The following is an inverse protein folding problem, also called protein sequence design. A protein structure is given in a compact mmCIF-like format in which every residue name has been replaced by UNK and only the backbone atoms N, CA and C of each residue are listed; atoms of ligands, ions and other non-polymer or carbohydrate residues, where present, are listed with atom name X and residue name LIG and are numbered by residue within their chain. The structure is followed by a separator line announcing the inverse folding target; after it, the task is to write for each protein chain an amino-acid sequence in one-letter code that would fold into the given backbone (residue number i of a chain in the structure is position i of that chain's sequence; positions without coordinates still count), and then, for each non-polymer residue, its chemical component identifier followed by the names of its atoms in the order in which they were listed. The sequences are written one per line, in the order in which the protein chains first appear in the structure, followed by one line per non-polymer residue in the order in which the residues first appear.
data_IF_793420514938
#
_entry.id   IF_793420514938
#
_cell.length_a   1.000
_cell.length_b   1.000
_cell.length_c   1.000
_cell.angle_alpha   90.00
_cell.angle_beta   90.00
_cell.angle_gamma   90.00
#
_symmetry.space_group_name_H-M   'P 1'
#
loop_
_entity.id
_entity.type
_entity.pdbx_description
1 polymer ?
#
# COMPACT_ATOMS: atom_id res chain seq x y z
N UNK A 1 -8.99 -13.43 -13.21
CA UNK A 1 -7.55 -14.18 -13.31
C UNK A 1 -7.67 -13.24 -11.75
N UNK A 2 -6.64 -14.35 -11.17
CA UNK A 2 -5.85 -14.21 -9.98
C UNK A 2 -5.34 -13.19 -9.89
N UNK A 3 -5.54 -12.21 -8.14
CA UNK A 3 -5.21 -11.18 -8.51
C UNK A 3 -3.60 -11.48 -7.31
N UNK A 4 -2.85 -10.93 -7.45
CA UNK A 4 -1.48 -11.50 -6.14
C UNK A 4 -0.68 -10.07 -5.74
N UNK A 5 -1.26 -10.25 -4.21
CA UNK A 5 -1.14 -9.00 -3.42
C UNK A 5 0.25 -9.33 -2.34
N UNK A 6 1.08 -8.39 -2.46
CA UNK A 6 2.59 -8.15 -1.51
C UNK A 6 2.11 -7.46 -0.40
N UNK A 7 2.23 -7.68 0.89
CA UNK A 7 1.85 -6.77 2.03
C UNK A 7 3.21 -6.55 2.81
N UNK A 8 3.39 -5.23 3.17
CA UNK A 8 4.47 -5.07 4.23
C UNK A 8 4.17 -4.05 5.52
N UNK A 9 4.59 -4.54 6.84
CA UNK A 9 4.42 -4.42 7.83
C UNK A 9 5.09 -4.80 8.73
N UNK A 10 5.46 -4.04 10.00
CA UNK A 10 6.12 -4.56 10.95
C UNK A 10 5.33 -4.87 11.75
N UNK A 11 4.16 -4.90 11.63
CA UNK A 11 3.46 -5.46 13.23
C UNK A 11 2.56 -6.76 12.32
N UNK A 12 2.84 -7.66 12.85
CA UNK A 12 2.39 -9.19 12.72
C UNK A 12 0.94 -9.21 12.62
N UNK A 13 0.36 -8.21 13.12
CA UNK A 13 -1.28 -8.83 13.49
C UNK A 13 -1.94 -7.72 12.38
N UNK A 14 -1.29 -6.76 11.90
CA UNK A 14 -2.12 -5.82 10.55
C UNK A 14 -1.54 -7.07 9.80
N UNK A 15 -0.39 -7.57 9.33
CA UNK A 15 -0.19 -8.60 8.16
C UNK A 15 -1.33 -9.33 8.71
N UNK A 16 -1.78 -10.12 9.72
CA UNK A 16 -2.81 -11.27 9.31
C UNK A 16 -4.03 -10.74 9.18
N UNK A 17 -4.57 -9.20 9.56
CA UNK A 17 -5.72 -8.80 9.30
C UNK A 17 -5.76 -8.34 8.01
N UNK A 18 -4.49 -7.40 7.49
CA UNK A 18 -4.69 -7.55 6.01
C UNK A 18 -4.93 -8.63 5.16
N UNK A 19 -4.17 -9.55 5.55
CA UNK A 19 -4.76 -10.63 4.57
C UNK A 19 -5.76 -11.02 4.79
N UNK A 20 -6.44 -11.44 6.12
CA UNK A 20 -8.04 -12.06 5.96
C UNK A 20 -8.76 -10.97 5.30
N UNK A 21 -8.62 -9.75 5.13
CA UNK A 21 -9.53 -8.72 4.84
C UNK A 21 -9.34 -8.86 3.13
N UNK A 22 -8.30 -8.64 2.74
CA UNK A 22 -7.89 -8.92 1.15
C UNK A 22 -8.80 -10.22 0.96
N UNK A 23 -8.34 -11.46 1.34
CA UNK A 23 -8.49 -12.48 0.83
C UNK A 23 -10.07 -12.85 0.78
N UNK A 24 -11.09 -12.29 1.54
CA UNK A 24 -12.17 -11.85 1.18
C UNK A 24 -13.02 -11.97 -0.14
N UNK A 25 -12.22 -11.25 -1.00
CA UNK A 25 -12.14 -10.96 -2.19
C UNK A 25 -12.23 -12.22 -3.39
N UNK A 26 -12.92 -12.80 -3.51
CA UNK A 26 -12.45 -13.58 -4.39
C UNK A 26 -11.77 -13.63 -5.36
N UNK A 27 -10.86 -14.89 -5.70
CA UNK A 27 -9.30 -14.62 -6.60
C UNK A 27 -8.51 -13.64 -6.22
N UNK A 28 -8.49 -13.23 -5.13
CA UNK A 28 -7.57 -12.12 -4.36
C UNK A 28 -6.83 -13.28 -3.32
N UNK A 29 -5.71 -12.97 -3.49
CA UNK A 29 -4.28 -14.10 -3.27
C UNK A 29 -3.22 -13.05 -2.19
N UNK A 30 -3.21 -13.17 -0.86
CA UNK A 30 -1.52 -12.28 -0.29
C UNK A 30 -0.56 -13.51 -0.48
N UNK A 31 0.27 -12.97 -1.27
CA UNK A 31 1.27 -13.93 -1.84
C UNK A 31 2.25 -13.94 -1.55
N UNK A 32 2.60 -13.01 -0.48
CA UNK A 32 3.21 -12.72 1.02
C UNK A 32 3.51 -11.56 1.64
N UNK A 33 3.75 -11.60 2.78
CA UNK A 33 3.97 -10.48 3.65
C UNK A 33 5.88 -10.57 3.74
N UNK A 34 5.69 -9.10 3.98
CA UNK A 34 7.23 -8.46 4.36
C UNK A 34 7.61 -7.82 5.68
N UNK A 35 8.32 -7.48 6.30
CA UNK A 35 8.34 -7.06 7.92
C UNK A 35 9.08 -5.71 7.56
N UNK A 36 10.15 -5.87 6.73
CA UNK A 36 11.00 -4.03 6.15
C UNK A 36 10.12 -3.77 4.88
N UNK A 37 11.22 -2.60 4.76
CA UNK A 37 11.01 -2.20 3.41
C UNK A 37 12.28 -2.87 2.39
N UNK A 38 13.02 -3.11 3.24
CA UNK A 38 14.11 -4.36 2.33
C UNK A 38 13.44 -5.47 2.07
N UNK A 39 12.56 -6.47 2.95
CA UNK A 39 11.68 -7.92 2.74
C UNK A 39 11.03 -7.22 1.33
N UNK A 40 10.35 -6.18 1.65
CA UNK A 40 9.49 -5.57 0.56
C UNK A 40 9.91 -5.85 -0.87
N UNK A 41 11.00 -4.73 -1.22
CA UNK A 41 11.79 -4.64 -2.20
C UNK A 41 12.10 -5.93 -2.86
N UNK A 42 12.61 -6.99 -2.05
CA UNK A 42 13.31 -8.03 -2.37
C UNK A 42 11.99 -9.13 -2.65
N UNK A 43 10.93 -9.28 -2.35
CA UNK A 43 10.16 -9.89 -2.28
C UNK A 43 9.42 -9.54 -3.94
N UNK A 44 9.16 -8.45 -3.56
CA UNK A 44 8.56 -7.77 -4.93
C UNK A 44 9.44 -8.32 -6.12
N UNK A 45 10.59 -8.10 -5.88
CA UNK A 45 11.76 -8.77 -7.15
C UNK A 45 11.39 -9.92 -7.44
N UNK A 46 11.50 -10.52 -6.31
CA UNK A 46 11.40 -12.50 -6.67
C UNK A 46 9.66 -12.55 -7.11
N UNK A 47 9.07 -12.27 -6.40
CA UNK A 47 7.32 -12.88 -6.55
C UNK A 47 6.52 -12.06 -7.70
N UNK A 48 6.96 -10.94 -7.87
CA UNK A 48 6.20 -10.04 -9.30
C UNK A 48 4.78 -10.17 -8.81
N UNK A 49 4.57 -9.14 -7.63
CA UNK A 49 2.75 -9.43 -7.27
C UNK A 49 2.18 -8.01 -8.56
N UNK A 50 0.63 -7.99 -8.39
CA UNK A 50 -0.01 -7.32 -9.07
C UNK A 50 0.25 -5.96 -8.44
N UNK A 51 -0.14 -5.85 -6.93
CA UNK A 51 -0.30 -4.39 -6.13
C UNK A 51 0.64 -4.81 -4.85
N UNK A 52 1.20 -3.94 -4.35
CA UNK A 52 2.02 -3.67 -3.08
C UNK A 52 1.37 -2.99 -2.08
N UNK A 53 0.96 -2.98 -1.13
CA UNK A 53 0.74 -2.42 0.16
C UNK A 53 2.06 -1.99 0.98
N UNK A 54 2.24 -1.49 1.44
CA UNK A 54 3.01 -0.29 2.23
C UNK A 54 2.74 0.43 3.65
N UNK A 55 3.50 -0.08 4.19
CA UNK A 55 3.31 0.60 5.65
C UNK A 55 4.68 1.55 5.96
N UNK A 56 3.73 2.99 6.30
CA UNK A 56 4.75 4.26 5.51
C UNK A 56 6.10 3.61 6.92
N UNK A 57 5.76 3.55 8.56
CA UNK A 57 6.63 3.32 9.54
C UNK A 57 7.06 1.90 9.64
N UNK A 58 8.27 1.40 9.01
CA UNK A 58 9.60 0.14 9.08
C UNK A 58 10.44 0.44 9.76
N UNK A 59 10.86 -0.47 10.46
CA UNK A 59 12.36 -0.17 10.41
C UNK A 59 13.67 -0.07 9.21
N UNK A 60 14.93 0.54 9.40
CA UNK A 60 15.69 0.46 8.70
C UNK A 60 15.27 1.01 7.05
N UNK A 61 14.47 0.81 6.99
CA UNK A 61 13.64 1.49 5.69
C UNK A 61 12.15 1.53 5.27
N UNK A 62 11.61 3.04 5.48
CA UNK A 62 10.63 3.05 5.42
C UNK A 62 9.73 2.88 3.98
N UNK A 63 8.27 3.16 4.13
CA UNK A 63 7.30 2.41 2.99
C UNK A 63 7.58 3.62 2.07
N UNK A 64 8.10 4.99 2.27
CA UNK A 64 8.45 5.58 0.82
C UNK A 64 10.02 5.29 0.65
N UNK A 65 10.80 5.07 0.90
CA UNK A 65 11.97 4.40 0.62
C UNK A 65 12.09 3.18 -0.19
N UNK A 66 11.25 1.72 0.00
CA UNK A 66 10.89 1.09 -0.32
C UNK A 66 10.13 0.87 -1.67
N UNK A 67 9.10 1.92 -1.58
CA UNK A 67 8.59 2.56 -2.87
C UNK A 67 9.33 2.74 -4.02
N UNK A 68 10.26 3.87 -3.34
CA UNK A 68 10.83 4.50 -4.43
C UNK A 68 11.83 3.37 -5.52
N UNK A 69 12.09 2.71 -4.53
CA UNK A 69 13.33 1.57 -5.10
C UNK A 69 12.82 0.24 -5.84
N UNK A 70 10.97 0.52 -4.92
CA UNK A 70 10.15 -0.68 -6.26
C UNK A 70 9.93 0.05 -7.75
N UNK A 71 9.31 1.29 -8.15
CA UNK A 71 9.01 1.81 -8.88
C UNK A 71 10.01 2.00 -9.47
N UNK A 72 11.35 2.19 -9.54
CA UNK A 72 12.29 2.35 -10.39
C UNK A 72 12.58 1.60 -10.78
N UNK A 73 12.25 0.29 -10.88
CA UNK A 73 12.64 -1.26 -11.28
C UNK A 73 11.01 -1.46 -12.05
N UNK A 74 10.03 -1.20 -11.60
CA UNK A 74 9.05 -1.55 -11.46
C UNK A 74 7.62 -0.95 -11.77
N UNK A 75 7.78 0.38 -12.81
CA UNK A 75 6.90 1.95 -12.24
C UNK A 75 5.67 1.86 -12.95
N UNK A 76 5.14 0.74 -13.59
CA UNK A 76 3.82 0.54 -13.59
C UNK A 76 3.20 -0.53 -12.43
N UNK A 77 3.29 -0.60 -11.45
CA UNK A 77 3.69 -1.36 -10.63
C UNK A 77 2.75 -0.67 -9.58
N UNK A 78 1.08 -1.00 -9.48
CA UNK A 78 0.47 -0.04 -7.89
C UNK A 78 0.90 -0.22 -6.93
N UNK A 79 1.31 0.63 -6.17
CA UNK A 79 1.52 0.57 -4.58
C UNK A 79 0.72 1.66 -4.04
N UNK A 80 0.36 0.78 -2.34
CA UNK A 80 -0.89 1.75 -1.71
C UNK A 80 0.32 1.93 -0.17
N UNK A 81 0.08 3.43 0.09
CA UNK A 81 1.18 3.62 1.74
C UNK A 81 -0.19 3.00 2.46
N UNK A 82 -0.13 2.45 3.30
CA UNK A 82 -0.91 2.13 4.35
C UNK A 82 -0.59 2.70 5.93
N UNK A 83 -1.15 3.57 6.60
CA UNK A 83 -0.63 4.37 7.55
C UNK A 83 -0.87 4.50 9.05
N UNK A 84 -0.81 4.74 9.95
CA UNK A 84 -1.70 5.17 10.97
C UNK A 84 -1.78 6.52 10.88
N UNK A 85 -1.04 7.45 10.20
CA UNK A 85 -1.26 8.53 9.85
C UNK A 85 -2.22 9.26 8.85
N UNK A 86 -2.97 10.41 9.59
CA UNK A 86 -3.94 10.86 8.11
C UNK A 86 -3.35 10.64 7.11
N UNK A 87 -4.14 10.91 6.00
CA UNK A 87 -3.32 11.52 4.78
C UNK A 87 -3.66 12.36 4.30
N UNK A 88 -2.85 13.14 4.57
CA UNK A 88 -2.66 14.71 3.74
C UNK A 88 -1.95 15.15 2.63
N UNK A 89 -2.27 16.52 2.59
CA UNK A 89 -1.78 17.03 1.37
C UNK A 89 -0.40 16.66 1.13
N UNK A 90 0.59 17.07 2.00
CA UNK A 90 1.83 16.49 2.47
C UNK A 90 2.13 14.96 1.88
N UNK A 91 1.52 14.11 2.64
CA UNK A 91 1.98 13.00 2.49
C UNK A 91 1.17 12.02 1.23
N UNK A 92 0.29 12.73 0.73
CA UNK A 92 -0.09 12.26 -0.48
C UNK A 92 0.92 12.81 -1.87
N UNK A 93 1.59 13.95 -1.91
CA UNK A 93 2.40 14.74 -2.08
C UNK A 93 3.61 13.76 -2.38
N UNK A 94 4.16 13.05 -1.13
CA UNK A 94 5.37 12.51 -0.95
C UNK A 94 5.33 10.64 -1.90
N UNK A 95 3.95 10.52 -1.40
CA UNK A 95 3.66 8.93 -1.91
C UNK A 95 3.79 9.14 -3.49
N UNK A 96 2.97 10.23 -4.19
CA UNK A 96 3.20 10.44 -5.39
C UNK A 96 4.33 10.25 -6.05
N UNK A 97 5.81 11.15 -5.15
CA UNK A 97 6.97 11.13 -5.53
C UNK A 97 7.38 9.99 -5.41
N UNK A 98 7.26 9.07 -4.96
CA UNK A 98 7.73 7.70 -4.73
C UNK A 98 7.45 6.57 -5.42
N UNK A 99 6.05 7.10 -6.15
CA UNK A 99 5.79 6.38 -6.97
C UNK A 99 4.41 5.34 -6.58
N UNK A 100 3.88 5.31 -5.38
CA UNK A 100 2.53 5.44 -5.06
C UNK A 100 1.54 5.51 -5.67
N UNK A 101 0.42 5.15 -5.80
CA UNK A 101 -0.81 5.72 -6.41
C UNK A 101 -1.81 5.70 -5.70
N UNK A 102 -1.86 5.33 -4.42
CA UNK A 102 -2.96 5.54 -3.19
C UNK A 102 -2.08 5.64 -1.92
N UNK A 103 -2.91 5.61 -1.05
CA UNK A 103 -2.85 6.09 0.64
C UNK A 103 -3.98 6.12 1.30
N UNK A 104 -4.00 4.61 2.15
CA UNK A 104 -5.09 4.78 3.31
C UNK A 104 -4.67 4.36 5.03
N UNK A 105 -5.09 6.01 5.45
CA UNK A 105 -5.33 5.15 6.81
C UNK A 105 -5.75 3.94 7.70
N UNK A 106 -4.76 3.42 8.40
CA UNK A 106 -5.40 2.37 9.22
C UNK A 106 -6.72 2.29 10.12
N UNK A 107 -6.75 3.54 9.89
CA UNK A 107 -8.23 3.67 10.73
C UNK A 107 -9.36 3.59 10.22
N UNK A 108 -8.70 3.45 8.66
CA UNK A 108 -9.97 3.09 7.84
C UNK A 108 -9.92 1.71 6.92
N UNK A 109 -9.25 0.84 7.75
CA UNK A 109 -8.40 -0.23 6.79
C UNK A 109 -9.57 -1.36 6.31
N UNK A 110 -11.32 -1.04 6.46
CA UNK A 110 -11.77 -1.72 5.88
C UNK A 110 -12.36 -1.65 4.44
N UNK A 111 -11.43 -0.55 3.89
CA UNK A 111 -11.57 0.30 2.66
C UNK A 111 -10.79 -0.36 1.86
N UNK A 112 -9.47 -1.10 2.42
CA UNK A 112 -8.43 -2.01 1.62
C UNK A 112 -9.00 -2.42 0.27
N UNK A 113 -9.91 -3.01 0.30
CA UNK A 113 -10.42 -4.00 -0.91
C UNK A 113 -10.73 -2.90 -1.81
N UNK A 114 -11.85 -1.89 -1.55
CA UNK A 114 -12.20 -0.94 -2.56
C UNK A 114 -10.46 0.33 -2.98
N UNK A 115 -9.43 0.37 -2.02
CA UNK A 115 -8.42 0.65 -2.46
C UNK A 115 -7.23 0.25 -3.47
N UNK A 116 -7.15 -1.20 -3.17
CA UNK A 116 -6.75 -1.91 -4.08
C UNK A 116 -7.45 -2.29 -5.61
N UNK A 117 -9.07 -2.59 -5.49
CA UNK A 117 -9.84 -2.23 -6.99
C UNK A 117 -9.59 -1.24 -7.66
N UNK A 118 -9.56 0.16 -6.78
CA UNK A 118 -9.37 1.43 -7.67
C UNK A 118 -7.75 1.66 -8.46
N UNK A 119 -6.76 0.72 -8.10
CA UNK A 119 -5.46 0.87 -8.23
C UNK A 119 -5.36 -0.11 -9.13
N UNK A 120 -6.20 -1.16 -9.17
CA UNK A 120 -6.23 -1.68 -9.96
C UNK A 120 -6.77 -2.05 -11.55
N UNK A 121 -7.77 -0.69 -11.81
CA UNK A 121 -7.91 0.03 -12.73
C UNK A 121 -7.35 0.96 -13.18
N UNK A 122 -6.16 1.38 -12.61
CA UNK A 122 -4.94 2.22 -13.33
C UNK A 122 -5.59 3.65 -13.10
N UNK A 123 -6.08 3.65 -11.59
CA UNK A 123 -6.51 5.09 -11.41
C UNK A 123 -6.10 5.23 -9.82
N UNK A 124 -5.63 6.76 -9.15
CA UNK A 124 -5.31 6.73 -8.30
C UNK A 124 -6.44 6.39 -7.10
N UNK A 125 -5.91 6.25 -5.57
CA UNK A 125 -7.14 6.01 -4.17
C UNK A 125 -6.36 6.88 -3.31
N UNK A 126 -6.81 8.12 -3.04
CA UNK A 126 -5.94 8.75 -2.13
C UNK A 126 -7.61 9.12 -1.20
N UNK A 127 -7.23 8.56 0.72
CA UNK A 127 -8.75 9.17 1.20
C UNK A 127 -8.96 10.61 1.29
N UNK A 128 -10.13 10.87 1.70
CA UNK A 128 -10.06 12.83 1.72
C UNK A 128 -9.38 13.36 2.87
N UNK A 129 -9.10 14.51 2.07
CA UNK A 129 -7.71 14.69 3.04
C UNK A 129 -8.56 15.93 3.67
N UNK A 130 -8.47 15.86 5.25
CA UNK A 130 -9.58 16.62 6.02
C UNK A 130 -8.91 18.17 6.67
N UNK A 131 -7.75 18.15 5.90
CA UNK A 131 -7.26 19.63 5.99
C UNK A 131 -7.99 20.53 4.63
N UNK A 132 -8.45 20.16 3.82
CA UNK A 132 -9.14 20.04 2.65
C UNK A 132 -10.71 20.36 2.75
N UNK A 133 -11.06 19.79 4.08
CA UNK A 133 -12.81 20.13 4.62
C UNK A 133 -13.12 21.12 4.61
N UNK A 134 -14.08 21.56 3.97
CA UNK A 134 -14.77 22.98 4.64
C UNK A 134 -15.15 23.49 5.54
N UNK A 135 -15.13 24.72 6.31
CA UNK A 135 -14.75 24.83 7.39
C UNK A 135 -16.36 25.75 7.50
N UNK A 136 -17.27 25.41 8.26
CA UNK A 136 -18.92 25.96 8.42
C UNK A 136 -19.22 25.64 9.80
#
# INVERSE_FOLDING_TARGET
MPVRILIADDDAAIRRLLRRLIETRGGWTVCADARDGHEAVDKTEELKPDVVVLDLAMPDMNGLQAAREISSKHPDLPMLLFTVQQVSKELKHQALNAGCRGALSKNTGSEIVHAIEVLLSHQNFFQPIRSDAPIW
#
